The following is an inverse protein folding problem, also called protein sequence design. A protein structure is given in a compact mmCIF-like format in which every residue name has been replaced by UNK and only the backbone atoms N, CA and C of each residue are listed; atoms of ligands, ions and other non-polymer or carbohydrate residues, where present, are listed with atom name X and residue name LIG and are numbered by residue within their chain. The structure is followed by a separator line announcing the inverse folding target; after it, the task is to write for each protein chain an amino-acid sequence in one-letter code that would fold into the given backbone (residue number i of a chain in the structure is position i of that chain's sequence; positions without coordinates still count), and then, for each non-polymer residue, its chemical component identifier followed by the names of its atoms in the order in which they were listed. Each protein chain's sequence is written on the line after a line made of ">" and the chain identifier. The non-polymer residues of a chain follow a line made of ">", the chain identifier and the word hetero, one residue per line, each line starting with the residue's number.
data_IF_069037627580
#
_entry.id   IF_069037627580
#
_cell.length_a   1.000
_cell.length_b   1.000
_cell.length_c   1.000
_cell.angle_alpha   90.00
_cell.angle_beta   90.00
_cell.angle_gamma   90.00
#
_symmetry.space_group_name_H-M   'P 1'
#
loop_
_entity.id
_entity.type
_entity.pdbx_description
1 polymer ?
#
# COMPACT_ATOMS: atom_id res chain seq x y z
N UNK A 1 -22.35 14.25 -5.51
CA UNK A 1 -21.06 13.81 -5.75
C UNK A 1 -20.14 14.07 -6.17
N UNK A 2 -18.59 14.44 -5.83
CA UNK A 2 -17.67 14.92 -5.76
C UNK A 2 -17.24 13.75 -6.75
N UNK A 3 -16.61 13.69 -8.32
CA UNK A 3 -16.02 12.85 -8.66
C UNK A 3 -15.29 12.37 -7.65
N UNK A 4 -13.64 12.85 -6.73
CA UNK A 4 -13.26 11.86 -6.00
C UNK A 4 -13.91 11.77 -4.64
N UNK A 5 -14.76 12.07 -4.16
CA UNK A 5 -16.16 11.01 -3.02
C UNK A 5 -16.34 9.87 -3.94
N UNK A 6 -17.02 10.09 -5.37
CA UNK A 6 -17.64 8.78 -5.83
C UNK A 6 -16.75 7.57 -6.37
N UNK A 7 -15.22 8.25 -6.51
CA UNK A 7 -14.07 7.38 -6.72
C UNK A 7 -13.70 6.40 -5.54
N UNK A 8 -13.21 7.25 -4.16
CA UNK A 8 -13.22 6.82 -3.23
C UNK A 8 -13.84 5.77 -2.74
N UNK A 9 -15.82 5.87 -2.90
CA UNK A 9 -16.21 4.30 -2.38
C UNK A 9 -15.97 3.68 -3.16
N UNK A 10 -15.93 4.05 -4.77
CA UNK A 10 -15.45 2.79 -5.72
C UNK A 10 -14.51 1.98 -5.63
N UNK A 11 -13.06 2.54 -4.90
CA UNK A 11 -11.99 1.97 -4.22
C UNK A 11 -12.52 1.12 -2.90
N UNK A 12 -12.74 1.63 -2.49
CA UNK A 12 -13.53 0.42 -0.81
C UNK A 12 -14.26 -0.42 -1.26
N UNK A 13 -14.85 -0.60 -2.40
CA UNK A 13 -15.51 -1.98 -2.81
C UNK A 13 -14.65 -2.82 -2.92
N UNK A 14 -14.96 -4.16 -1.65
CA UNK A 14 -14.51 -5.17 -1.52
C UNK A 14 -13.98 -5.76 -2.99
N UNK A 15 -14.53 -6.18 -3.88
CA UNK A 15 -14.70 -6.88 -5.52
C UNK A 15 -13.56 -5.76 -6.04
N UNK A 16 -13.43 -4.77 -5.89
CA UNK A 16 -12.75 -3.80 -6.85
C UNK A 16 -11.18 -4.06 -6.25
N UNK A 17 -10.96 -3.87 -4.65
CA UNK A 17 -10.04 -3.93 -3.66
C UNK A 17 -9.60 -5.14 -4.11
N UNK A 18 -9.99 -6.13 -3.98
CA UNK A 18 -9.47 -7.49 -4.11
C UNK A 18 -8.81 -7.92 -5.38
N UNK A 19 -9.93 -7.32 -6.70
CA UNK A 19 -9.45 -7.34 -8.37
C UNK A 19 -7.62 -6.66 -8.48
N UNK A 20 -7.66 -5.28 -7.57
CA UNK A 20 -6.64 -4.26 -7.53
C UNK A 20 -5.36 -4.64 -7.03
N UNK A 21 -5.40 -5.57 -5.73
CA UNK A 21 -4.70 -6.21 -4.79
C UNK A 21 -3.92 -7.55 -5.43
N UNK A 22 -4.83 -8.44 -6.37
CA UNK A 22 -4.22 -9.56 -7.12
C UNK A 22 -3.41 -9.04 -8.12
N UNK A 23 -3.79 -8.16 -8.90
CA UNK A 23 -2.73 -7.70 -9.78
C UNK A 23 -1.64 -6.79 -9.60
N UNK A 24 -1.25 -6.08 -8.56
CA UNK A 24 -0.48 -5.26 -7.89
C UNK A 24 0.45 -5.36 -6.58
N UNK A 25 -0.01 -6.51 -5.98
CA UNK A 25 0.49 -6.97 -4.75
C UNK A 25 1.01 -8.27 -4.68
N UNK A 26 2.27 -8.11 -5.07
CA UNK A 26 2.71 -9.63 -5.31
C UNK A 26 2.17 -10.60 -4.65
N UNK A 27 2.60 -10.65 -3.28
CA UNK A 27 1.96 -11.36 -1.89
C UNK A 27 0.23 -12.24 -2.36
N UNK A 28 -0.26 -10.95 -3.33
CA UNK A 28 -1.54 -12.07 -3.52
C UNK A 28 -1.43 -12.49 -5.03
N UNK A 29 -1.00 -12.85 -5.80
CA UNK A 29 -0.65 -13.08 -7.09
C UNK A 29 -0.92 -14.76 -7.35
N UNK A 30 -1.04 -15.24 -6.23
CA UNK A 30 -1.16 -17.31 -6.26
C UNK A 30 -2.96 -17.06 -5.80
N UNK A 31 -3.56 -16.04 -5.39
CA UNK A 31 -4.70 -16.07 -4.36
C UNK A 31 -6.09 -15.80 -5.94
N UNK A 32 -7.29 -16.20 -6.01
CA UNK A 32 -8.10 -15.84 -6.48
C UNK A 32 -8.88 -14.58 -5.57
N UNK A 33 -9.61 -13.74 -7.01
CA UNK A 33 -10.08 -12.23 -6.36
C UNK A 33 -11.15 -12.81 -5.04
N UNK A 34 -11.73 -13.92 -5.35
CA UNK A 34 -13.21 -14.13 -3.87
C UNK A 34 -12.31 -14.42 -3.16
N UNK A 35 -11.37 -15.23 -2.87
CA UNK A 35 -9.97 -15.54 -1.45
C UNK A 35 -9.86 -14.00 -1.25
N UNK A 36 -9.43 -13.33 -2.06
CA UNK A 36 -8.68 -11.94 -1.22
C UNK A 36 -10.18 -11.16 -0.80
N UNK A 37 -11.34 -11.48 -1.91
CA UNK A 37 -12.08 -10.45 -1.09
C UNK A 37 -12.97 -11.22 0.19
N UNK A 38 -12.88 -12.62 0.25
CA UNK A 38 -13.50 -13.21 1.55
C UNK A 38 -12.56 -13.50 2.62
N UNK A 39 -11.53 -13.59 2.45
CA UNK A 39 -10.47 -13.95 3.82
C UNK A 39 -9.39 -13.24 3.94
N UNK A 40 -9.69 -11.82 3.08
CA UNK A 40 -8.40 -11.08 3.07
C UNK A 40 -9.09 -9.33 3.55
N UNK A 41 -9.91 -9.54 2.92
CA UNK A 41 -10.68 -8.07 3.47
C UNK A 41 -11.57 -7.86 4.49
N UNK A 42 -11.45 -7.70 5.30
CA UNK A 42 -12.49 -7.28 6.73
C UNK A 42 -13.45 -6.44 6.78
N UNK A 43 -14.81 -6.01 7.17
CA UNK A 43 -15.15 -5.24 6.65
C UNK A 43 -15.34 -4.52 5.49
N UNK A 44 -15.92 -3.07 5.45
CA UNK A 44 -15.68 -2.46 4.17
C UNK A 44 -14.77 -1.29 4.52
N UNK A 45 -13.68 -0.79 3.38
CA UNK A 45 -12.59 -0.49 4.13
C UNK A 45 -12.84 0.82 4.02
N UNK A 46 -12.39 1.64 5.27
CA UNK A 46 -13.03 2.87 5.51
C UNK A 46 -12.48 4.23 4.52
N UNK A 47 -13.01 4.68 4.04
CA UNK A 47 -12.90 5.87 3.48
C UNK A 47 -12.26 7.02 4.31
N UNK A 48 -11.59 7.51 4.05
CA UNK A 48 -10.90 8.82 4.89
C UNK A 48 -11.50 10.33 4.67
N UNK A 49 -12.82 10.43 5.65
CA UNK A 49 -13.60 11.38 5.73
C UNK A 49 -12.97 12.57 6.93
N UNK A 50 -12.34 12.43 8.19
CA UNK A 50 -12.29 12.96 9.25
C UNK A 50 -10.56 12.55 9.43
N UNK A 51 -10.17 14.09 9.47
CA UNK A 51 -8.67 13.87 9.88
C UNK A 51 -8.47 13.86 11.73
N UNK A 52 -7.65 12.59 11.70
CA UNK A 52 -7.47 12.56 13.05
C UNK A 52 -6.62 12.83 13.68
N UNK A 53 -6.11 13.10 15.18
CA UNK A 53 -5.12 13.77 16.08
C UNK A 53 -4.19 12.46 15.81
N UNK A 54 -3.05 13.32 16.40
CA UNK A 54 -1.45 12.19 16.14
C UNK A 54 -1.15 11.47 16.92
N UNK A 55 -1.63 11.65 18.41
CA UNK A 55 -1.74 10.78 19.36
C UNK A 55 -3.10 9.55 19.13
N UNK A 56 -3.60 8.91 18.13
CA UNK A 56 -4.97 7.67 17.75
C UNK A 56 -3.97 7.09 16.72
N UNK A 57 -3.28 7.58 15.78
CA UNK A 57 -2.67 7.17 15.11
C UNK A 57 -1.37 5.94 15.40
N UNK A 58 -1.06 6.11 16.53
CA UNK A 58 0.34 4.96 16.97
C UNK A 58 -0.04 4.09 18.00
N UNK A 59 -1.39 4.11 18.24
CA UNK A 59 -2.12 3.09 19.63
C UNK A 59 -1.95 1.58 18.23
N UNK A 60 -1.50 0.63 18.93
CA UNK A 60 -1.80 -0.76 18.56
C UNK A 60 -2.84 -0.89 18.46
N UNK A 61 -3.93 -1.25 17.30
CA UNK A 61 -4.91 -2.18 17.84
C UNK A 61 -4.30 -3.79 17.56
N UNK A 62 -5.44 -4.41 18.06
CA UNK A 62 -5.35 -5.83 18.09
C UNK A 62 -5.20 -6.75 17.07
N UNK A 63 -3.93 -7.63 17.06
CA UNK A 63 -4.15 -8.19 15.82
C UNK A 63 -5.17 -9.29 15.30
N UNK A 64 -5.87 -8.81 14.27
CA UNK A 64 -6.30 -9.60 13.78
C UNK A 64 -5.68 -10.05 12.09
N UNK A 65 -6.46 -11.45 12.04
CA UNK A 65 -5.70 -12.35 10.82
C UNK A 65 -6.44 -11.34 9.41
N UNK A 66 -7.11 -10.30 9.64
CA UNK A 66 -7.31 -10.02 8.52
C UNK A 66 -7.14 -8.48 8.31
N UNK A 67 -7.73 -7.94 6.80
CA UNK A 67 -7.66 -6.64 6.30
C UNK A 67 -8.12 -5.60 7.42
N UNK A 68 -7.23 -4.83 7.88
CA UNK A 68 -8.29 -3.54 9.02
C UNK A 68 -8.11 -1.92 8.51
N UNK A 69 -8.91 -1.59 8.33
CA UNK A 69 -8.80 -0.44 8.01
C UNK A 69 -7.84 1.06 9.27
N UNK A 70 -6.77 1.50 8.44
CA UNK A 70 -5.68 2.18 8.93
C UNK A 70 -6.79 3.84 8.81
N UNK A 71 -6.25 4.50 9.46
CA UNK A 71 -6.20 6.37 9.40
C UNK A 71 -5.09 6.94 8.65
N UNK A 72 -6.22 7.10 7.48
CA UNK A 72 -5.74 8.12 6.22
C UNK A 72 -5.23 9.64 6.35
N UNK A 73 -4.65 9.65 7.44
CA UNK A 73 -3.82 11.01 8.24
C UNK A 73 -2.67 10.67 8.32
N UNK A 74 -1.94 11.28 8.18
CA UNK A 74 -0.19 10.88 8.20
C UNK A 74 0.51 12.11 8.52
N UNK A 75 0.67 12.91 10.28
CA UNK A 75 1.07 13.96 10.23
C UNK A 75 2.29 13.84 11.02
N UNK A 76 3.26 14.39 10.73
CA UNK A 76 4.41 14.80 11.37
C UNK A 76 4.16 16.42 11.77
N UNK A 77 5.08 16.82 12.81
CA UNK A 77 5.14 18.47 13.62
C UNK A 77 6.38 19.38 12.30
N UNK A 78 6.95 18.74 12.03
CA UNK A 78 7.79 19.19 11.01
C UNK A 78 7.33 18.98 9.26
N UNK A 79 7.13 18.35 8.90
CA UNK A 79 6.42 17.71 7.57
C UNK A 79 4.75 17.93 7.24
N UNK A 80 4.48 18.17 7.69
CA UNK A 80 2.47 18.24 7.72
C UNK A 80 1.68 16.40 7.65
N UNK A 81 0.91 17.47 6.67
CA UNK A 81 -0.31 16.48 7.29
C UNK A 81 -0.19 15.42 5.79
N UNK A 82 -0.73 14.21 5.53
CA UNK A 82 -0.49 13.90 4.36
C UNK A 82 -1.90 12.84 4.57
N UNK A 83 -2.86 13.38 3.26
CA UNK A 83 -4.11 12.37 3.25
C UNK A 83 -4.36 11.18 2.06
N UNK A 84 -4.56 10.36 2.83
CA UNK A 84 -4.07 8.79 1.76
C UNK A 84 -6.01 8.53 1.55
N UNK A 85 -6.66 8.07 0.64
CA UNK A 85 -7.73 7.83 0.02
C UNK A 85 -8.36 6.43 0.76
N UNK A 86 -7.18 5.62 0.45
CA UNK A 86 -7.80 4.28 1.19
C UNK A 86 -6.66 3.33 1.86
N UNK A 87 -6.51 3.55 3.21
CA UNK A 87 -5.39 2.81 3.33
C UNK A 87 -5.92 1.77 4.54
N UNK A 88 -4.93 0.70 4.52
CA UNK A 88 -5.32 -0.25 5.51
C UNK A 88 -3.99 -1.44 5.74
N UNK A 89 -4.27 -2.25 6.71
CA UNK A 89 -3.09 -2.93 7.47
C UNK A 89 -3.83 -4.56 5.95
N UNK A 90 -2.98 -5.09 5.42
CA UNK A 90 -3.06 -6.41 4.84
C UNK A 90 -2.40 -7.57 5.57
N UNK A 91 -2.82 -8.74 5.81
CA UNK A 91 -2.18 -9.87 5.85
C UNK A 91 -2.28 -10.80 4.27
N UNK A 92 -0.99 -11.16 3.99
CA UNK A 92 -0.84 -12.12 2.92
C UNK A 92 -0.85 -13.48 3.08
N UNK A 93 -0.61 -14.76 2.56
CA UNK A 93 -0.37 -15.99 2.74
C UNK A 93 1.41 -15.43 2.77
N UNK A 94 1.62 -16.81 3.42
CA UNK A 94 3.25 -16.98 3.17
C UNK A 94 3.20 -17.61 1.80
N UNK A 95 4.24 -17.51 1.18
CA UNK A 95 4.52 -18.41 0.11
C UNK A 95 4.97 -19.81 0.35
N UNK A 96 4.31 -20.75 -0.61
CA UNK A 96 4.52 -21.97 -0.06
C UNK A 96 6.42 -22.52 0.01
N UNK A 97 6.73 -22.91 1.40
CA UNK A 97 7.68 -23.24 0.96
C UNK A 97 8.83 -22.76 2.83
N UNK A 98 8.39 -22.55 3.51
CA UNK A 98 8.09 -22.35 5.03
C UNK A 98 7.50 -23.59 5.43
N UNK A 99 8.38 -24.49 6.03
CA UNK A 99 7.76 -25.94 6.73
C UNK A 99 7.52 -25.23 8.33
N UNK A 100 7.81 -24.69 8.46
CA UNK A 100 7.89 -24.16 10.38
C UNK A 100 7.23 -22.81 10.33
N UNK A 101 5.85 -22.83 11.19
CA UNK A 101 5.01 -21.73 11.06
C UNK A 101 4.59 -20.90 10.35
N UNK A 102 3.19 -20.46 9.85
CA UNK A 102 2.22 -19.80 9.71
C UNK A 102 2.89 -18.26 9.25
N UNK A 103 3.63 -17.96 8.70
CA UNK A 103 4.44 -16.61 8.75
C UNK A 103 3.52 -15.61 7.79
N UNK A 104 2.85 -14.91 8.45
CA UNK A 104 2.03 -13.79 7.76
C UNK A 104 2.77 -12.76 7.72
N UNK A 105 2.70 -12.35 6.50
CA UNK A 105 3.29 -11.69 5.65
C UNK A 105 2.42 -10.12 6.15
N UNK A 106 2.98 -9.43 6.74
CA UNK A 106 2.24 -7.64 6.99
C UNK A 106 2.53 -6.97 6.13
N UNK A 107 1.55 -6.51 4.83
CA UNK A 107 1.37 -5.46 4.77
C UNK A 107 1.04 -4.08 5.22
N UNK A 108 1.74 -2.96 4.58
CA UNK A 108 0.57 -1.51 4.48
C UNK A 108 0.62 -1.01 3.14
N UNK A 109 -0.87 -0.73 2.66
CA UNK A 109 -1.62 -0.61 1.83
C UNK A 109 -2.04 0.72 1.73
N UNK A 110 -2.01 1.56 0.82
CA UNK A 110 -2.40 2.81 0.12
C UNK A 110 -3.12 2.78 -0.82
N UNK A 111 -4.13 3.16 -1.25
CA UNK A 111 -5.09 2.81 -3.02
C UNK A 111 -5.46 4.65 -2.94
N UNK A 112 -4.83 4.88 -3.98
CA UNK A 112 -5.33 6.58 -4.28
C UNK A 112 -6.26 6.61 -5.64
N UNK A 113 -7.20 7.49 -6.12
CA UNK A 113 -7.48 7.87 -7.29
C UNK A 113 -6.83 9.44 -7.52
N UNK A 114 -6.89 9.06 -8.39
CA UNK A 114 -6.00 10.20 -9.53
C UNK A 114 -6.66 10.96 -10.61
N UNK A 115 -7.24 11.67 -10.72
CA UNK A 115 -7.79 12.12 -12.48
C UNK A 115 -6.64 12.00 -13.43
N UNK A 116 -5.48 13.06 -13.38
CA UNK A 116 -4.26 13.28 -13.78
C UNK A 116 -3.01 12.86 -14.10
N UNK A 117 -2.09 12.03 -14.60
CA UNK A 117 -1.10 11.67 -14.20
C UNK A 117 -0.32 12.68 -14.30
N UNK A 118 0.20 13.78 -14.59
CA UNK A 118 0.91 15.19 -13.93
C UNK A 118 0.07 15.91 -13.71
N UNK A 119 -0.38 16.31 -12.58
CA UNK A 119 -1.24 17.54 -11.59
C UNK A 119 -0.27 18.67 -12.00
N UNK A 120 0.89 18.85 -12.20
CA UNK A 120 1.65 19.92 -12.78
C UNK A 120 3.25 19.44 -11.56
N UNK A 121 2.81 18.20 -11.49
CA UNK A 121 4.17 17.40 -10.73
C UNK A 121 3.86 15.95 -11.10
N UNK A 122 5.33 15.18 -11.40
CA UNK A 122 5.47 13.98 -11.75
C UNK A 122 4.73 12.58 -10.46
N UNK A 123 3.69 11.94 -11.29
CA UNK A 123 2.67 11.24 -9.63
C UNK A 123 3.64 10.59 -9.22
N UNK A 124 4.90 9.80 -9.72
CA UNK A 124 5.65 8.47 -9.44
C UNK A 124 6.47 9.06 -8.40
N UNK A 125 7.05 10.46 -8.39
CA UNK A 125 7.49 11.34 -7.40
C UNK A 125 6.65 11.59 -5.84
N UNK A 126 5.44 11.56 -6.09
CA UNK A 126 4.83 11.78 -4.91
C UNK A 126 4.33 10.39 -4.65
N UNK A 127 4.43 9.42 -4.90
CA UNK A 127 3.65 7.74 -4.65
C UNK A 127 5.74 7.44 -3.98
N UNK A 128 6.47 7.60 -4.27
CA UNK A 128 7.32 7.49 -3.48
C UNK A 128 7.53 7.88 -2.05
N UNK A 129 7.31 9.33 -2.24
CA UNK A 129 6.70 9.84 -0.78
C UNK A 129 6.22 9.59 -0.36
N UNK A 130 4.92 9.20 -0.63
CA UNK A 130 3.66 8.45 0.20
C UNK A 130 4.13 7.19 0.66
N UNK A 131 4.90 5.92 -0.04
CA UNK A 131 5.67 5.10 0.57
C UNK A 131 6.99 5.28 1.56
N UNK A 132 7.55 6.13 1.82
CA UNK A 132 8.63 6.82 2.98
C UNK A 132 8.02 7.30 3.82
N UNK A 133 6.67 7.59 3.63
CA UNK A 133 5.91 8.05 4.95
C UNK A 133 5.37 7.09 5.66
N UNK A 134 5.07 6.00 4.97
CA UNK A 134 4.09 4.47 5.66
C UNK A 134 5.21 4.42 6.01
N UNK A 135 6.63 4.26 5.67
CA UNK A 135 7.32 3.26 6.29
C UNK A 135 8.29 4.42 7.78
N UNK A 136 8.43 5.53 7.23
CA UNK A 136 9.08 6.38 8.31
C UNK A 136 7.16 6.50 9.85
N UNK A 137 5.97 6.39 9.02
CA UNK A 137 5.24 6.11 10.27
C UNK A 137 5.08 4.88 11.22
N UNK A 138 5.95 4.02 10.66
CA UNK A 138 6.14 2.48 11.79
C UNK A 138 7.25 2.76 12.64
N UNK A 139 7.67 3.42 12.82
CA UNK A 139 8.83 3.84 14.05
C UNK A 139 7.57 4.58 15.08
N UNK A 140 8.03 3.63 16.17
CA UNK A 140 7.10 3.74 17.84
C UNK A 140 5.74 2.90 17.81
N UNK A 141 4.73 2.69 16.24
CA UNK A 141 3.94 1.71 16.72
C UNK A 141 4.48 0.30 16.56
N UNK A 142 5.13 0.08 15.21
CA UNK A 142 5.39 -1.23 14.62
C UNK A 142 6.81 -1.70 15.15
N UNK A 143 7.86 -0.89 15.38
CA UNK A 143 9.34 -1.12 15.55
C UNK A 143 9.78 0.26 16.72
N UNK A 144 10.58 -0.32 17.38
CA UNK A 144 11.58 0.68 18.64
C UNK A 144 13.04 0.47 18.26
N UNK A 145 13.72 1.89 18.84
CA UNK A 145 15.43 1.45 18.70
C UNK A 145 15.73 0.73 17.18
N UNK A 146 16.27 0.25 17.86
CA UNK A 146 17.07 -0.79 16.24
C UNK A 146 16.36 -2.07 15.89
N UNK A 147 14.94 -2.45 15.81
CA UNK A 147 14.18 -3.28 15.47
C UNK A 147 13.87 -3.19 13.71
N UNK A 148 14.81 -3.21 13.48
CA UNK A 148 14.64 -2.75 11.80
C UNK A 148 14.23 -4.05 10.91
N UNK A 149 13.88 -4.71 11.82
CA UNK A 149 13.86 -6.01 10.91
C UNK A 149 12.24 -6.49 11.39
N UNK A 150 11.32 -5.34 12.05
CA UNK A 150 10.33 -5.58 12.12
C UNK A 150 9.24 -4.24 11.41
N UNK A 151 10.20 -3.93 10.35
CA UNK A 151 9.33 -2.77 9.18
C UNK A 151 8.93 -3.91 7.99
N UNK A 152 7.09 -3.54 8.25
CA UNK A 152 6.64 -3.91 6.80
C UNK A 152 6.59 -2.70 5.71
N UNK A 153 6.79 -4.24 4.78
CA UNK A 153 6.48 -4.01 3.31
C UNK A 153 5.48 -3.00 3.23
N UNK A 154 5.30 -1.88 2.46
CA UNK A 154 4.53 -0.61 2.03
C UNK A 154 4.20 -0.84 0.22
N UNK A 155 3.28 -0.86 0.01
CA UNK A 155 2.20 -0.72 -1.44
C UNK A 155 1.65 0.90 -1.36
N UNK A 156 2.16 1.30 -2.14
CA UNK A 156 1.18 3.03 -2.74
C UNK A 156 0.59 2.80 -4.15
N UNK A 157 -0.50 2.22 -4.47
CA UNK A 157 -1.67 2.03 -5.99
C UNK A 157 -1.82 3.40 -6.02
N UNK A 158 -1.99 3.89 -7.02
CA UNK A 158 -2.24 4.93 -7.90
C UNK A 158 -3.28 4.04 -9.09
N UNK A 159 -4.12 4.99 -8.74
CA UNK A 159 -5.37 4.79 -10.21
C UNK A 159 -5.50 6.10 -10.94
N UNK A 160 -5.50 5.93 -12.26
CA UNK A 160 -5.22 7.32 -13.01
C UNK A 160 -6.19 7.09 -14.12
N UNK A 161 -7.33 7.75 -13.82
CA UNK A 161 -8.35 7.95 -14.55
C UNK A 161 -8.12 8.58 -16.00
N UNK A 162 -7.48 9.72 -15.72
CA UNK A 162 -7.09 9.94 -17.47
C UNK A 162 -5.66 10.45 -17.32
N UNK A 163 -5.00 9.36 -17.96
CA UNK A 163 -3.51 9.20 -18.21
C UNK A 163 -3.60 10.22 -19.61
N UNK A 164 -2.09 10.64 -19.97
CA UNK A 164 -1.91 10.60 -21.13
C UNK A 164 -1.76 9.65 -22.27
N UNK A 165 -1.73 10.13 -23.29
CA UNK A 165 -1.82 9.17 -24.55
C UNK A 165 -1.11 7.94 -23.76
N UNK A 166 0.23 8.13 -24.23
CA UNK A 166 1.73 7.01 -23.93
C UNK A 166 1.35 6.31 -22.72
N UNK A 167 0.73 6.94 -21.57
CA UNK A 167 0.68 5.73 -20.30
C UNK A 167 -0.98 4.80 -20.18
N UNK A 168 -2.02 5.24 -21.07
CA UNK A 168 -2.91 4.94 -21.56
C UNK A 168 -2.88 3.03 -21.27
N UNK A 169 -3.86 2.06 -20.92
CA UNK A 169 -4.21 0.93 -20.65
C UNK A 169 -2.45 0.21 -20.42
N UNK A 170 -2.03 1.22 -19.07
CA UNK A 170 -0.63 1.07 -18.62
C UNK A 170 -0.76 0.44 -17.03
N UNK A 171 -0.01 -0.85 -16.50
CA UNK A 171 0.11 -0.81 -15.32
C UNK A 171 1.81 -0.94 -14.99
N UNK A 172 2.06 -0.14 -14.01
CA UNK A 172 3.58 -0.19 -13.92
C UNK A 172 3.96 -0.44 -12.62
N UNK A 173 4.88 -0.76 -12.06
CA UNK A 173 5.20 -1.47 -10.68
C UNK A 173 6.98 -0.47 -10.76
N UNK A 174 6.81 -0.42 -9.56
CA UNK A 174 8.79 0.73 -9.10
C UNK A 174 8.79 -0.13 -8.25
N UNK A 175 9.66 -0.54 -7.83
CA UNK A 175 10.38 -1.26 -6.84
C UNK A 175 11.52 -1.06 -6.56
N UNK A 176 12.25 -1.31 -4.89
CA UNK A 176 13.59 -1.48 -4.94
C UNK A 176 13.98 -2.54 -5.22
N UNK A 177 15.65 -2.68 -6.17
CA UNK A 177 15.78 -3.75 -6.96
C UNK A 177 17.53 -3.43 -6.60
N UNK A 178 18.43 -4.76 -6.01
CA UNK A 178 19.73 -4.54 -5.71
C UNK A 178 20.22 -4.77 -7.44
N UNK A 179 21.51 -3.98 -7.31
CA UNK A 179 21.99 -3.68 -8.61
C UNK A 179 23.89 -4.68 -7.89
N UNK A 180 24.15 -5.41 -8.30
CA UNK A 180 25.32 -6.05 -7.72
C UNK A 180 26.78 -5.74 -9.00
N UNK A 181 27.04 -4.46 -8.16
CA UNK A 181 28.14 -3.35 -8.96
C UNK A 181 29.64 -4.57 -8.70
N UNK A 182 29.92 -5.12 -7.49
CA UNK A 182 31.28 -5.87 -7.13
C UNK A 182 30.51 -7.14 -6.33
N UNK A 183 31.60 -8.35 -6.80
CA UNK A 183 31.33 -9.74 -6.14
C UNK A 183 30.12 -10.52 -6.34
N UNK A 184 29.51 -11.14 -5.56
CA UNK A 184 28.53 -12.15 -5.90
C UNK A 184 27.40 -12.19 -4.38
N UNK A 185 27.40 -11.34 -3.60
CA UNK A 185 26.59 -11.61 -2.63
C UNK A 185 25.06 -11.22 -2.90
N UNK A 186 24.38 -11.82 -1.93
CA UNK A 186 22.89 -11.98 -2.30
C UNK A 186 22.32 -11.97 -1.53
N UNK A 187 21.64 -10.44 -1.07
CA UNK A 187 20.62 -10.25 0.08
C UNK A 187 19.44 -10.98 -0.49
N UNK A 188 19.08 -11.40 1.19
CA UNK A 188 16.87 -11.75 0.52
C UNK A 188 16.09 -10.38 0.72
N UNK A 189 15.28 -10.74 -0.46
CA UNK A 189 14.97 -9.92 -0.61
C UNK A 189 13.52 -9.35 0.36
N UNK A 190 13.37 -9.65 1.49
CA UNK A 190 12.97 -9.79 2.78
C UNK A 190 13.21 -8.50 3.23
N UNK A 191 14.63 -7.70 3.03
CA UNK A 191 15.33 -7.08 3.49
C UNK A 191 15.35 -5.47 2.84
N UNK A 192 15.21 -5.81 1.74
CA UNK A 192 15.29 -4.20 0.97
C UNK A 192 13.78 -4.24 -0.06
N UNK A 193 13.40 -5.35 -0.54
CA UNK A 193 11.79 -5.35 -1.13
C UNK A 193 10.70 -4.31 -0.25
N UNK A 194 10.87 -3.33 0.64
CA UNK A 194 10.16 -2.65 1.70
C UNK A 194 8.92 -1.92 1.34
N UNK A 195 9.26 -1.55 -0.41
CA UNK A 195 8.36 -0.53 -0.98
C UNK A 195 8.04 -0.50 -2.22
N UNK A 196 6.86 -0.98 -2.73
CA UNK A 196 6.57 -0.48 -4.03
C UNK A 196 5.31 0.06 -4.88
N UNK A 197 5.63 0.86 -5.40
CA UNK A 197 4.57 2.12 -6.09
C UNK A 197 3.85 1.16 -7.27
N UNK A 198 2.53 1.19 -7.47
CA UNK A 198 2.03 0.61 -8.89
C UNK A 198 0.83 1.72 -9.01
N UNK A 199 1.48 1.88 -10.39
CA UNK A 199 0.92 3.33 -11.18
C UNK A 199 -0.48 2.44 -12.48
N UNK A 200 -1.61 2.60 -12.03
CA UNK A 200 -2.99 1.99 -13.03
C UNK A 200 -3.46 2.90 -13.88
N UNK A 201 -2.88 2.90 -15.02
CA UNK A 201 -3.80 3.95 -15.96
C UNK A 201 -4.37 3.43 -16.91
N UNK A 202 -5.75 4.37 -16.62
CA UNK A 202 -7.05 3.36 -17.49
C UNK A 202 -7.07 3.70 -19.00
N UNK A 203 -7.48 2.63 -19.89
CA UNK A 203 -7.40 3.43 -21.01
C UNK A 203 -8.94 4.24 -21.38
N UNK A 204 -9.50 4.66 -22.71
CA UNK A 204 -10.17 5.66 -22.72
C UNK A 204 -11.57 3.91 -23.74
#
# INVERSE_FOLDING_TARGET
>A
LSYDKAAKKLLANKQILAQIMKNCVNEYSACSVDEIAEKYIEGTPEVGTVGVHVDDTNRPKKTSDVIAGRNNEDSTLTEGTINYDVRFDAIAPASEGSAEQKDVIRLIINVEAQTAFNPGYPLTKRAIYYCSRMISAQHGPIFTNSEYGKIRKVYSIWVCTHPTKEFQNTLIRYSIRPEQLIGNAVEKSENYDLMSVVTICLGE
#
